data_IF_355718834184
#
_entry.id   IF_355718834184
#
_cell.length_a   1.000
_cell.length_b   1.000
_cell.length_c   1.000
_cell.angle_alpha   90.00
_cell.angle_beta   90.00
_cell.angle_gamma   90.00
#
_symmetry.space_group_name_H-M   'P 1'
#
loop_
_entity.id
_entity.type
_entity.pdbx_description
1 polymer ?
#
# COMPACT_ATOMS: atom_id res chain seq x y z
N UNK A 1 15.72 35.86 -10.77
CA UNK A 1 15.02 34.78 -11.25
C UNK A 1 15.68 33.57 -10.38
N UNK A 2 15.30 32.67 -9.77
CA UNK A 2 15.56 31.48 -8.96
C UNK A 2 16.54 30.12 -9.87
N UNK A 3 17.52 30.06 -9.73
CA UNK A 3 18.54 29.19 -10.34
C UNK A 3 18.13 28.02 -10.13
N UNK A 4 17.91 26.77 -11.32
CA UNK A 4 17.63 25.84 -11.65
C UNK A 4 18.00 25.05 -10.68
N UNK A 5 19.26 25.11 -10.07
CA UNK A 5 19.72 24.66 -8.70
C UNK A 5 19.16 24.77 -7.25
N UNK A 6 18.45 26.13 -7.32
CA UNK A 6 17.72 26.25 -6.27
C UNK A 6 16.57 25.67 -6.59
N UNK A 7 15.90 25.54 -7.30
CA UNK A 7 14.41 25.00 -7.54
C UNK A 7 14.67 23.28 -7.17
N UNK A 8 15.83 22.70 -7.64
CA UNK A 8 16.03 21.63 -7.68
C UNK A 8 16.17 21.06 -5.82
N UNK A 9 17.07 21.71 -5.36
CA UNK A 9 16.87 21.44 -3.81
C UNK A 9 15.85 22.21 -3.15
N UNK A 10 14.98 23.05 -3.55
CA UNK A 10 13.66 22.92 -2.84
C UNK A 10 12.99 22.02 -3.22
N UNK A 11 13.09 21.33 -4.39
CA UNK A 11 12.25 19.97 -4.44
C UNK A 11 12.65 18.82 -3.35
N UNK A 12 13.99 18.70 -3.58
CA UNK A 12 14.72 17.45 -2.66
C UNK A 12 14.30 17.88 -1.48
N UNK A 13 13.92 19.52 -0.76
CA UNK A 13 13.55 19.41 0.73
C UNK A 13 11.91 19.54 0.91
N UNK A 14 11.30 19.89 -0.02
CA UNK A 14 9.61 19.67 -0.06
C UNK A 14 8.80 18.57 -1.00
N UNK A 15 8.97 18.04 0.98
CA UNK A 15 7.74 16.88 1.09
C UNK A 15 7.52 15.46 0.17
N UNK A 16 7.61 14.23 1.04
CA UNK A 16 6.46 13.65 0.36
C UNK A 16 6.79 12.57 1.75
N UNK A 17 5.89 12.31 3.09
CA UNK A 17 5.91 11.24 4.16
C UNK A 17 7.48 10.72 4.51
N UNK A 18 7.64 11.39 5.55
CA UNK A 18 8.91 10.58 6.44
C UNK A 18 8.99 9.35 6.72
N UNK A 19 7.81 8.42 6.47
CA UNK A 19 7.33 6.96 6.48
C UNK A 19 7.39 6.21 5.06
N UNK A 20 7.20 6.87 4.12
CA UNK A 20 7.11 6.58 3.02
C UNK A 20 7.88 6.56 1.94
N UNK A 21 8.89 6.23 1.95
CA UNK A 21 10.27 6.27 0.92
C UNK A 21 10.08 5.09 -0.39
N UNK A 22 9.43 3.99 -0.15
CA UNK A 22 9.05 3.21 -1.23
C UNK A 22 7.66 2.97 -1.66
N UNK A 23 7.45 2.47 -3.34
CA UNK A 23 6.25 2.37 -3.55
C UNK A 23 5.45 1.19 -2.87
N UNK A 24 5.89 0.25 -2.10
CA UNK A 24 5.77 -0.96 -1.43
C UNK A 24 4.63 -0.27 -0.30
N UNK A 25 5.30 0.83 0.36
CA UNK A 25 4.87 1.05 1.44
C UNK A 25 3.70 2.17 1.31
N UNK A 26 3.73 2.74 0.73
CA UNK A 26 2.47 3.52 -0.05
C UNK A 26 1.25 2.76 -0.34
N UNK A 27 1.41 1.45 -1.26
CA UNK A 27 1.02 0.55 -1.33
C UNK A 27 -0.24 -0.49 -0.62
N UNK A 28 0.98 -0.32 1.00
CA UNK A 28 0.71 -1.68 1.60
C UNK A 28 -0.26 -0.72 2.39
N UNK A 29 -0.07 0.71 2.81
CA UNK A 29 -1.12 0.96 3.62
C UNK A 29 -2.19 1.61 2.89
N UNK A 30 -2.42 1.98 1.79
CA UNK A 30 -3.35 2.20 1.21
C UNK A 30 -4.59 0.59 0.99
N UNK A 31 -3.58 0.06 0.23
CA UNK A 31 -4.31 -1.53 0.78
C UNK A 31 -5.09 -1.76 2.04
N UNK A 32 -4.07 -1.76 3.51
CA UNK A 32 -4.92 -1.86 4.64
C UNK A 32 -5.92 -0.52 4.71
N UNK A 33 -5.48 0.46 4.04
CA UNK A 33 -7.02 1.54 4.24
C UNK A 33 -8.38 1.38 3.35
N UNK A 34 -7.74 0.90 2.28
CA UNK A 34 -9.59 -0.04 1.38
C UNK A 34 -10.06 -1.04 2.57
N UNK A 35 -9.26 -2.21 2.65
CA UNK A 35 -9.93 -3.27 3.90
C UNK A 35 -10.21 -2.55 4.99
N UNK A 36 -10.29 -1.73 5.49
CA UNK A 36 -10.34 -0.90 6.64
C UNK A 36 -9.47 -1.28 8.02
N UNK A 37 -8.54 -1.87 7.63
CA UNK A 37 -7.89 -2.67 8.47
C UNK A 37 -6.19 -1.84 8.38
N UNK A 38 -6.58 -0.24 9.15
CA UNK A 38 -5.38 0.41 9.52
C UNK A 38 -4.80 -0.46 10.51
N UNK A 39 -5.20 -1.30 11.55
CA UNK A 39 -4.20 -1.47 12.48
C UNK A 39 -3.40 -2.16 12.77
N UNK A 40 -3.76 -3.43 11.06
CA UNK A 40 -2.62 -4.41 10.48
C UNK A 40 -1.60 -3.22 9.27
N UNK A 41 -1.36 -1.85 9.04
CA UNK A 41 -1.09 -1.51 7.88
C UNK A 41 0.37 -2.15 8.05
N UNK A 42 1.22 -2.62 9.30
CA UNK A 42 2.83 -3.36 9.01
C UNK A 42 2.73 -4.45 8.10
N UNK A 43 1.59 -5.01 8.38
CA UNK A 43 1.56 -6.84 7.60
C UNK A 43 1.08 -6.42 6.24
N UNK A 44 0.71 -5.21 6.01
CA UNK A 44 -0.36 -5.14 4.70
C UNK A 44 1.31 -4.48 3.38
N UNK A 45 1.91 -3.79 4.76
CA UNK A 45 3.28 -2.89 4.02
C UNK A 45 4.32 -4.19 3.48
N UNK A 46 4.38 -5.15 4.42
CA UNK A 46 5.38 -6.45 4.35
C UNK A 46 4.93 -7.21 2.83
N UNK A 47 3.68 -7.67 2.95
CA UNK A 47 2.78 -8.38 1.93
C UNK A 47 3.58 -7.59 0.50
N UNK A 48 3.24 -6.19 0.59
CA UNK A 48 3.12 -5.62 -0.56
C UNK A 48 4.93 -5.63 -0.94
N UNK A 49 5.80 -6.06 -0.10
CA UNK A 49 7.16 -5.83 -0.11
C UNK A 49 7.78 -7.31 -1.03
N UNK A 50 6.95 -8.32 -0.52
CA UNK A 50 7.41 -9.86 -0.70
C UNK A 50 6.87 -9.99 -1.39
N UNK A 51 5.68 -9.99 -1.87
CA UNK A 51 4.55 -10.59 -2.92
C UNK A 51 4.42 -9.86 -3.80
N UNK A 52 4.35 -10.49 -4.82
CA UNK A 52 4.23 -9.90 -6.56
C UNK A 52 2.93 -9.31 -6.48
N UNK A 53 2.40 -7.78 -6.92
CA UNK A 53 1.44 -7.13 -6.55
C UNK A 53 0.35 -7.23 -7.77
N UNK A 54 0.25 -8.17 -8.94
CA UNK A 54 -0.43 -8.48 -9.12
C UNK A 54 -1.26 -9.75 -8.33
N UNK A 55 -0.77 -10.72 -7.48
CA UNK A 55 -1.25 -11.41 -6.77
C UNK A 55 -2.26 -10.45 -5.97
N UNK A 56 -1.68 -9.29 -5.18
CA UNK A 56 -2.16 -8.58 -4.47
C UNK A 56 -3.47 -7.86 -4.96
N UNK A 57 -3.73 -7.26 -5.68
CA UNK A 57 -4.34 -6.97 -6.89
C UNK A 57 -5.54 -7.55 -6.88
N UNK A 58 -5.09 -8.89 -7.31
CA UNK A 58 -6.57 -9.78 -7.56
C UNK A 58 -7.06 -10.39 -6.41
N UNK A 59 -6.64 -10.75 -5.40
CA UNK A 59 -6.85 -10.74 -3.71
C UNK A 59 -8.03 -9.27 -3.68
N UNK A 60 -7.11 -8.15 -3.39
CA UNK A 60 -7.83 -7.04 -3.17
C UNK A 60 -9.32 -6.76 -4.02
N UNK A 61 -9.50 -7.02 -5.63
CA UNK A 61 -10.69 -7.08 -5.98
C UNK A 61 -11.69 -7.96 -6.06
N UNK A 62 -11.20 -8.93 -5.77
CA UNK A 62 -12.10 -10.18 -5.12
C UNK A 62 -12.82 -9.65 -3.76
N UNK A 63 -11.76 -8.67 -3.24
CA UNK A 63 -12.88 -8.62 -1.61
C UNK A 63 -13.43 -7.11 -1.54
N UNK A 64 -13.07 -6.57 -2.33
CA UNK A 64 -13.68 -5.13 -2.41
C UNK A 64 -15.09 -5.34 -2.80
N UNK A 65 -15.29 -6.48 -4.05
CA UNK A 65 -16.29 -6.54 -4.30
C UNK A 65 -17.43 -7.42 -3.36
N UNK A 66 -16.92 -7.85 -2.18
CA UNK A 66 -17.81 -8.83 -1.31
C UNK A 66 -18.29 -7.99 -0.58
N UNK A 67 -19.67 -8.43 0.29
CA UNK A 67 -20.19 -7.78 1.09
C UNK A 67 -19.33 -8.13 3.07
N UNK A 68 -18.19 -8.46 2.50
CA UNK A 68 -18.05 -9.73 3.88
C UNK A 68 -17.48 -8.45 5.00
N UNK A 69 -18.34 -8.92 6.42
CA UNK A 69 -18.14 -7.49 7.99
C UNK A 69 -16.50 -7.82 8.00
N UNK A 70 -15.73 -8.50 7.66
CA UNK A 70 -13.93 -8.68 8.01
C UNK A 70 -13.23 -8.57 6.46
N UNK A 71 -13.40 -7.90 6.05
CA UNK A 71 -12.30 -7.62 4.50
C UNK A 71 -10.98 -7.94 4.71
N UNK A 72 -10.51 -7.38 5.41
CA UNK A 72 -8.71 -7.96 6.42
C UNK A 72 -8.62 -9.34 6.23
N UNK A 73 -9.16 -10.68 6.87
CA UNK A 73 -9.32 -11.77 7.26
C UNK A 73 -9.84 -12.59 6.11
N UNK A 74 -10.96 -11.74 4.79
CA UNK A 74 -11.28 -12.27 3.87
C UNK A 74 -10.22 -12.81 2.77
N UNK A 75 -9.26 -10.99 2.90
CA UNK A 75 -8.18 -10.89 2.35
C UNK A 75 -7.01 -11.87 2.35
N UNK A 76 -6.65 -12.41 3.88
CA UNK A 76 -5.56 -13.06 3.71
C UNK A 76 -6.00 -14.25 3.87
N UNK A 77 -7.33 -14.61 3.70
CA UNK A 77 -7.90 -15.90 3.42
C UNK A 77 -7.44 -16.59 1.81
N UNK A 78 -8.02 -15.26 1.27
CA UNK A 78 -7.88 -15.88 -0.65
C UNK A 78 -6.46 -15.31 -0.61
N UNK A 79 -5.48 -14.46 -0.60
CA UNK A 79 -4.31 -14.54 -0.46
C UNK A 79 -3.43 -16.15 -0.20
N UNK A 80 -3.94 -16.74 0.68
CA UNK A 80 -3.72 -18.21 1.05
C UNK A 80 -4.09 -19.31 0.05
N UNK A 81 -5.17 -18.69 -0.79
CA UNK A 81 -5.31 -19.58 -1.76
C UNK A 81 -4.87 -19.70 -3.05
N UNK A 82 -4.59 -18.41 -3.20
CA UNK A 82 -3.88 -17.62 -4.39
C UNK A 82 -1.79 -18.44 -4.46
N UNK A 83 -1.43 -18.59 -3.35
CA UNK A 83 -0.35 -18.71 -3.08
C UNK A 83 0.11 -19.71 -2.38
#
# INVERSE_FOLDING_TARGET
>A
MKSIKQILEEKKAGDKNKYVSREWQDYGYRLAAELGDLAHKSLYIKLAKTIDRSILEQCKRFVIDSRADNMGALFMWKLKQLK
#
